data_IF_963632659947
#
_entry.id   IF_963632659947
#
_cell.length_a   1.000
_cell.length_b   1.000
_cell.length_c   1.000
_cell.angle_alpha   90.00
_cell.angle_beta   90.00
_cell.angle_gamma   90.00
#
_symmetry.space_group_name_H-M   'P 1'
#
loop_
_entity.id
_entity.type
_entity.pdbx_description
1 polymer ?
#
# COMPACT_ATOMS: atom_id res chain seq x y z
N UNK A 1 -7.29 5.56 36.95
CA UNK A 1 -8.20 5.09 35.73
C UNK A 1 -7.20 5.55 34.63
N UNK A 2 -6.43 3.95 33.88
CA UNK A 2 -5.67 4.77 32.54
C UNK A 2 -6.59 4.18 31.99
N UNK A 3 -6.64 5.26 30.56
CA UNK A 3 -7.77 5.37 29.67
C UNK A 3 -6.45 4.93 28.49
N UNK A 4 -7.14 3.29 28.15
CA UNK A 4 -6.19 3.15 26.69
C UNK A 4 -6.27 4.11 25.30
N UNK A 5 -5.51 4.81 25.10
CA UNK A 5 -5.67 5.58 23.90
C UNK A 5 -6.15 4.88 22.86
N UNK A 6 -7.31 4.83 22.12
CA UNK A 6 -6.91 3.80 20.60
C UNK A 6 -6.10 3.35 20.10
N UNK A 7 -5.38 2.65 19.48
CA UNK A 7 -4.30 2.56 19.09
C UNK A 7 -4.99 2.64 17.33
N UNK A 8 -4.24 3.78 16.92
CA UNK A 8 -4.45 4.56 15.81
C UNK A 8 -3.95 3.36 14.85
N UNK A 9 -4.66 2.35 13.93
CA UNK A 9 -4.20 2.06 12.83
C UNK A 9 -4.33 2.51 11.73
N UNK A 10 -2.89 2.65 11.48
CA UNK A 10 -2.39 3.03 10.44
C UNK A 10 -1.87 1.84 9.26
N UNK A 11 -1.72 2.43 8.01
CA UNK A 11 -0.46 1.66 7.07
C UNK A 11 0.28 2.45 6.72
N UNK A 12 1.58 2.29 6.42
CA UNK A 12 2.71 3.54 6.01
C UNK A 12 3.66 2.83 4.86
N UNK A 13 3.67 3.37 3.82
CA UNK A 13 4.55 2.77 2.72
C UNK A 13 5.51 4.39 2.12
N UNK A 14 6.44 4.18 2.24
CA UNK A 14 7.72 4.58 1.10
C UNK A 14 7.09 4.11 -0.23
N UNK A 15 5.92 5.55 -1.22
CA UNK A 15 5.80 5.11 -2.27
C UNK A 15 6.60 6.09 -3.59
N UNK A 16 7.15 5.11 -4.53
CA UNK A 16 7.99 5.75 -5.57
C UNK A 16 7.00 5.43 -6.59
N UNK A 17 7.34 6.88 -8.03
CA UNK A 17 6.62 6.65 -8.89
C UNK A 17 7.38 7.42 -10.27
N UNK A 18 8.07 6.51 -11.00
CA UNK A 18 9.16 6.66 -12.23
C UNK A 18 8.28 6.62 -13.78
N UNK A 19 8.57 7.29 -14.85
CA UNK A 19 8.46 6.94 -15.91
C UNK A 19 9.09 5.76 -16.19
N UNK A 20 8.95 4.80 -17.29
CA UNK A 20 9.73 3.98 -17.91
C UNK A 20 9.26 3.71 -19.13
N UNK A 21 10.61 3.67 -20.13
CA UNK A 21 9.91 2.95 -21.21
C UNK A 21 9.64 1.85 -21.54
N UNK A 22 8.22 1.67 -22.56
CA UNK A 22 7.87 0.57 -22.44
C UNK A 22 7.75 0.32 -24.48
N UNK A 23 9.17 -0.06 -24.77
CA UNK A 23 8.95 0.08 -26.63
C UNK A 23 8.99 1.56 -27.13
N UNK A 24 7.71 2.21 -27.46
CA UNK A 24 8.14 3.71 -27.87
C UNK A 24 7.46 4.58 -26.73
N UNK A 25 6.58 3.54 -25.71
CA UNK A 25 5.42 4.49 -25.03
C UNK A 25 6.19 4.89 -23.61
N UNK A 26 5.72 6.11 -23.13
CA UNK A 26 6.33 6.18 -22.04
C UNK A 26 5.29 5.79 -20.98
N UNK A 27 5.44 4.82 -19.61
CA UNK A 27 4.31 4.00 -19.25
C UNK A 27 4.81 4.74 -17.76
N UNK A 28 3.85 4.98 -16.80
CA UNK A 28 4.31 5.42 -15.52
C UNK A 28 4.20 4.05 -14.65
N UNK A 29 5.40 3.89 -13.86
CA UNK A 29 5.17 2.61 -12.89
C UNK A 29 5.46 2.94 -11.06
N UNK A 30 5.18 2.16 -10.59
CA UNK A 30 5.14 2.50 -9.27
C UNK A 30 5.87 1.26 -8.25
N UNK A 31 5.93 1.57 -6.99
CA UNK A 31 6.11 0.69 -6.19
C UNK A 31 5.86 0.94 -4.75
N UNK A 32 5.76 0.16 -3.56
CA UNK A 32 5.27 0.50 -2.50
C UNK A 32 6.70 -0.16 -1.74
N UNK A 33 7.10 0.36 -0.46
CA UNK A 33 7.69 -0.13 0.32
C UNK A 33 7.56 0.01 1.52
N UNK A 34 7.43 -0.63 2.23
CA UNK A 34 6.78 -0.95 4.08
C UNK A 34 8.37 -0.33 4.49
N UNK A 35 8.41 0.47 5.57
CA UNK A 35 9.28 1.04 6.23
C UNK A 35 9.52 -0.10 7.14
N UNK A 36 8.71 -0.54 8.13
CA UNK A 36 9.48 -1.15 9.02
C UNK A 36 9.67 -2.27 8.74
N UNK A 37 9.91 -3.52 7.57
CA UNK A 37 9.90 -4.61 7.13
C UNK A 37 10.88 -4.74 5.65
N UNK A 38 10.87 -3.31 5.30
CA UNK A 38 11.72 -3.29 3.74
C UNK A 38 11.06 -3.88 2.45
N UNK A 39 10.10 -4.74 2.91
CA UNK A 39 9.23 -5.38 1.54
C UNK A 39 8.69 -4.16 0.25
N UNK A 40 8.83 -4.57 -0.46
CA UNK A 40 8.62 -3.88 -1.50
C UNK A 40 7.50 -4.92 -2.67
N UNK A 41 6.65 -3.96 -2.93
CA UNK A 41 5.42 -4.20 -3.95
C UNK A 41 5.71 -3.28 -5.38
N UNK A 42 5.74 -3.95 -6.60
CA UNK A 42 6.32 -3.22 -7.94
C UNK A 42 4.77 -3.30 -8.12
N UNK A 43 4.49 -2.08 -9.19
CA UNK A 43 3.02 -2.38 -10.23
C UNK A 43 3.56 -1.76 -11.30
N UNK A 44 2.93 -2.43 -12.59
CA UNK A 44 3.23 -2.17 -13.65
C UNK A 44 2.49 -1.03 -14.09
N UNK A 45 1.20 -0.67 -13.10
CA UNK A 45 0.06 0.69 -13.77
C UNK A 45 -0.43 0.96 -12.17
N UNK A 46 -0.77 2.67 -12.98
CA UNK A 46 -1.16 2.89 -11.34
C UNK A 46 -2.90 1.85 -11.10
N UNK A 47 -3.25 1.67 -11.81
CA UNK A 47 -4.38 1.00 -10.89
C UNK A 47 -4.33 -0.80 -10.21
N UNK A 48 -3.18 -1.01 -10.77
CA UNK A 48 -2.62 -2.08 -9.95
C UNK A 48 -2.25 -1.50 -8.52
N UNK A 49 -1.66 -0.61 -8.49
CA UNK A 49 -1.20 0.02 -6.82
C UNK A 49 -2.58 0.29 -6.07
N UNK A 50 -3.63 0.61 -6.82
CA UNK A 50 -4.72 1.43 -6.34
C UNK A 50 -5.76 -0.15 -5.49
N UNK A 51 -5.41 -1.46 -6.51
CA UNK A 51 -6.35 -2.15 -6.25
C UNK A 51 -5.65 -3.14 -5.27
N UNK A 52 -4.58 -3.10 -5.41
CA UNK A 52 -3.70 -3.33 -3.87
C UNK A 52 -4.01 -2.49 -2.83
N UNK A 53 -3.37 -1.33 -2.77
CA UNK A 53 -4.36 -0.53 -1.53
C UNK A 53 -5.24 -0.59 -1.05
N UNK A 54 -6.30 -0.90 -2.14
CA UNK A 54 -8.05 -1.47 -1.35
C UNK A 54 -8.15 -2.45 -1.06
N UNK A 55 -7.02 -3.70 -1.26
CA UNK A 55 -7.22 -4.92 -0.85
C UNK A 55 -6.55 -4.83 0.61
N UNK A 56 -5.26 -4.19 0.93
CA UNK A 56 -4.84 -3.75 2.09
C UNK A 56 -6.07 -3.21 2.92
N UNK A 57 -6.46 -2.39 2.60
CA UNK A 57 -7.33 -1.41 3.74
C UNK A 57 -8.49 -2.37 4.04
N UNK A 58 -9.10 -3.16 3.04
CA UNK A 58 -10.31 -4.16 3.55
C UNK A 58 -9.64 -5.26 4.00
N UNK A 59 -8.84 -5.81 3.71
CA UNK A 59 -7.90 -7.01 4.75
C UNK A 59 -7.94 -6.59 6.23
N UNK A 60 -7.62 -5.62 6.39
CA UNK A 60 -7.37 -4.72 7.88
C UNK A 60 -9.08 -4.53 8.90
N UNK A 61 -10.09 -4.02 7.63
CA UNK A 61 -11.45 -4.02 7.82
C UNK A 61 -11.85 -5.84 8.39
N UNK A 62 -11.65 -6.40 8.09
CA UNK A 62 -11.79 -7.52 8.36
C UNK A 62 -11.80 -8.70 9.10
N UNK A 63 -10.12 -8.06 9.47
CA UNK A 63 -10.01 -8.94 11.37
C UNK A 63 -10.46 -8.37 12.20
N UNK A 64 -11.20 -7.02 12.16
CA UNK A 64 -12.07 -6.78 13.18
C UNK A 64 -13.50 -7.31 13.40
N UNK A 65 -13.99 -8.38 12.48
CA UNK A 65 -14.99 -9.09 12.60
C UNK A 65 -14.52 -10.08 14.15
N UNK A 66 -14.06 -10.04 14.70
CA UNK A 66 -14.33 -11.05 15.97
C UNK A 66 -15.69 -10.81 17.43
N UNK A 67 -16.60 -11.44 17.11
CA UNK A 67 -17.87 -11.45 18.02
C UNK A 67 -17.40 -10.73 19.02
#
# INVERSE_FOLDING_TARGET
>A
MFQEKPKTRYLSYLLRLWESADGEEHVWRASLECPRTGDRHGFATIEALFDFLRQETATELSEIRVD
#
